data_IF_967370516104
#
_entry.id   IF_967370516104
#
_cell.length_a   1.000
_cell.length_b   1.000
_cell.length_c   1.000
_cell.angle_alpha   90.00
_cell.angle_beta   90.00
_cell.angle_gamma   90.00
#
_symmetry.space_group_name_H-M   'P 1'
#
loop_
_entity.id
_entity.type
_entity.pdbx_description
1 polymer ?
#
# COMPACT_ATOMS: atom_id res chain seq x y z
N UNK A 1 8.12 25.35 5.62
CA UNK A 1 9.02 24.92 6.07
C UNK A 1 9.63 26.39 7.25
N UNK A 2 10.00 27.54 6.43
CA UNK A 2 10.61 28.85 7.06
C UNK A 2 9.40 28.77 8.42
N UNK A 3 7.85 28.91 8.33
CA UNK A 3 7.78 29.13 9.75
C UNK A 3 7.88 27.96 10.62
N UNK A 4 7.58 27.12 10.37
CA UNK A 4 7.89 25.60 10.84
C UNK A 4 9.05 25.78 11.84
N UNK A 5 10.38 26.66 11.15
CA UNK A 5 11.88 26.95 11.68
C UNK A 5 12.12 28.05 12.57
N UNK A 6 10.71 28.65 12.25
CA UNK A 6 11.12 30.02 13.14
C UNK A 6 10.06 29.83 14.28
N UNK A 7 9.25 28.61 14.46
CA UNK A 7 8.32 28.50 15.81
C UNK A 7 9.33 27.59 16.69
N UNK A 8 9.92 26.57 15.84
CA UNK A 8 11.36 25.79 16.50
C UNK A 8 12.07 26.08 17.37
N UNK A 9 12.36 27.44 16.51
CA UNK A 9 13.70 28.33 17.51
C UNK A 9 13.34 29.12 18.48
N UNK A 10 12.10 29.16 18.85
CA UNK A 10 11.23 29.93 19.98
C UNK A 10 11.11 28.92 21.00
N UNK A 11 10.62 27.85 20.51
CA UNK A 11 9.81 26.03 21.28
C UNK A 11 11.18 25.42 21.49
N UNK A 12 12.40 26.07 20.96
CA UNK A 12 13.32 24.58 21.05
C UNK A 12 13.10 23.29 20.59
N UNK A 13 12.41 23.36 20.03
CA UNK A 13 12.23 21.84 19.42
C UNK A 13 12.43 21.73 17.27
N UNK A 14 12.11 21.19 17.25
CA UNK A 14 12.27 20.73 15.68
C UNK A 14 10.87 19.95 15.32
N UNK A 15 9.79 21.23 14.13
CA UNK A 15 8.75 20.52 13.77
C UNK A 15 8.83 19.70 12.44
N UNK A 16 8.28 18.68 12.64
CA UNK A 16 8.14 17.76 10.96
C UNK A 16 7.59 18.44 10.58
N UNK A 17 7.76 18.21 8.60
CA UNK A 17 6.95 18.57 7.79
C UNK A 17 7.03 17.17 6.76
N UNK A 18 5.84 16.49 6.71
CA UNK A 18 5.76 15.69 5.18
C UNK A 18 4.73 15.81 4.62
N UNK A 19 4.43 15.37 3.31
CA UNK A 19 3.39 15.17 2.83
C UNK A 19 2.99 13.73 2.52
N UNK A 20 1.47 13.19 1.92
CA UNK A 20 1.42 12.11 1.45
C UNK A 20 1.18 12.03 0.03
N UNK A 21 2.35 11.67 -0.94
CA UNK A 21 2.77 11.88 -1.84
C UNK A 21 1.73 10.56 -2.96
N UNK A 22 1.20 10.99 -3.84
CA UNK A 22 0.73 9.53 -4.93
C UNK A 22 0.92 8.55 -5.38
N UNK A 23 1.11 7.41 -5.26
CA UNK A 23 2.21 6.09 -5.82
C UNK A 23 2.23 5.87 -7.03
N UNK A 24 1.98 7.05 -8.21
CA UNK A 24 1.69 7.22 -9.56
C UNK A 24 2.36 8.06 -9.98
N UNK A 25 2.62 7.45 -11.32
CA UNK A 25 3.96 8.31 -12.36
C UNK A 25 3.42 9.94 -12.97
N UNK A 26 2.45 9.68 -12.60
CA UNK A 26 1.39 11.16 -13.38
C UNK A 26 1.29 12.18 -12.70
N UNK A 27 1.29 11.75 -11.22
CA UNK A 27 1.45 12.33 -9.99
C UNK A 27 3.02 13.03 -10.19
N UNK A 28 4.39 12.12 -10.30
CA UNK A 28 5.35 12.77 -10.48
C UNK A 28 6.03 14.00 -11.21
N UNK A 29 5.40 13.21 -12.31
CA UNK A 29 5.51 14.31 -13.39
C UNK A 29 4.68 15.50 -13.44
N UNK A 30 3.69 15.43 -12.51
CA UNK A 30 3.40 17.23 -12.44
C UNK A 30 3.69 17.45 -10.95
N UNK A 31 4.80 17.20 -10.54
CA UNK A 31 4.97 17.94 -9.06
C UNK A 31 6.89 17.73 -8.86
N UNK A 32 7.33 18.80 -8.67
CA UNK A 32 8.82 18.89 -8.24
C UNK A 32 9.20 18.29 -7.15
N UNK A 33 9.09 17.12 -7.06
CA UNK A 33 9.95 16.01 -5.70
C UNK A 33 11.17 16.54 -5.02
N UNK A 34 12.07 16.62 -6.52
CA UNK A 34 12.96 17.03 -6.11
C UNK A 34 13.28 17.95 -5.35
N UNK A 35 12.83 18.97 -6.17
CA UNK A 35 12.58 20.37 -5.24
C UNK A 35 12.10 20.48 -3.86
N UNK A 36 11.11 19.64 -3.80
CA UNK A 36 9.43 19.49 -2.67
C UNK A 36 10.29 18.42 -1.18
N UNK A 37 11.36 17.78 -2.07
CA UNK A 37 11.90 16.74 -0.36
C UNK A 37 12.80 17.57 0.05
N UNK A 38 13.55 18.64 -0.24
CA UNK A 38 14.33 19.25 0.40
C UNK A 38 13.73 20.29 1.77
N UNK A 39 12.43 20.33 1.69
CA UNK A 39 11.62 21.30 2.42
C UNK A 39 11.03 20.46 3.38
N UNK A 40 11.09 18.27 3.44
CA UNK A 40 10.27 17.57 3.75
C UNK A 40 11.30 17.08 5.03
N UNK A 41 10.86 16.52 5.87
CA UNK A 41 11.46 15.12 7.04
C UNK A 41 11.51 14.05 6.22
N UNK A 42 9.98 13.70 5.73
CA UNK A 42 10.14 12.42 4.89
C UNK A 42 8.72 12.71 3.99
N UNK A 43 8.44 11.96 3.03
CA UNK A 43 7.61 11.78 2.13
C UNK A 43 6.69 10.28 2.36
N UNK A 44 5.05 10.35 2.72
CA UNK A 44 4.50 9.15 2.86
C UNK A 44 4.16 8.63 1.04
N UNK A 45 4.40 7.82 0.86
CA UNK A 45 3.91 7.01 -0.49
C UNK A 45 2.71 6.54 -0.42
N UNK A 46 1.66 6.55 -0.58
CA UNK A 46 0.36 5.68 -1.18
C UNK A 46 0.75 4.68 -1.92
N UNK A 47 1.33 3.98 -1.62
CA UNK A 47 1.51 2.64 -2.65
C UNK A 47 0.75 1.44 -2.46
N UNK A 48 -0.42 1.82 -3.01
CA UNK A 48 -1.47 1.20 -2.66
C UNK A 48 -2.75 2.10 -3.95
N UNK A 49 -3.94 1.22 -4.17
CA UNK A 49 -4.67 1.96 -4.95
C UNK A 49 -4.54 1.68 -6.65
N UNK A 50 -3.68 0.98 -6.36
CA UNK A 50 -3.28 0.57 -8.16
C UNK A 50 -4.35 0.16 -8.86
N UNK A 51 -5.45 -0.82 -8.49
CA UNK A 51 -6.37 -1.07 -9.14
C UNK A 51 -7.85 -0.68 -8.18
N UNK A 52 -8.90 0.25 -8.59
CA UNK A 52 -10.17 0.43 -7.80
C UNK A 52 -11.23 0.51 -8.86
N UNK A 53 -12.12 1.57 -8.47
CA UNK A 53 -13.60 1.59 -8.99
C UNK A 53 -13.78 1.72 -10.53
N UNK A 54 -12.42 2.42 -11.03
CA UNK A 54 -12.14 2.53 -12.52
C UNK A 54 -11.92 1.33 -13.44
N UNK A 55 -11.85 0.11 -12.50
CA UNK A 55 -11.07 -0.84 -12.73
C UNK A 55 -12.43 -1.68 -13.62
N UNK A 56 -11.95 -2.58 -14.62
CA UNK A 56 -13.58 -3.25 -15.20
C UNK A 56 -12.55 -4.67 -14.99
N UNK A 57 -11.28 -4.83 -14.34
CA UNK A 57 -10.46 -5.83 -14.50
C UNK A 57 -10.09 -6.39 -13.29
N UNK A 58 -10.42 -7.33 -12.43
CA UNK A 58 -9.63 -7.38 -11.03
C UNK A 58 -8.16 -7.69 -11.42
N UNK A 59 -7.66 -7.30 -10.10
CA UNK A 59 -5.90 -6.77 -9.77
C UNK A 59 -5.66 -6.16 -8.77
N UNK A 60 -4.24 -6.45 -8.47
CA UNK A 60 -3.98 -5.93 -6.90
C UNK A 60 -4.03 -4.66 -6.65
N UNK A 61 -4.30 -4.05 -5.44
CA UNK A 61 -4.50 -3.17 -5.37
C UNK A 61 -3.23 -2.30 -4.24
N UNK A 62 -2.42 -3.07 -3.68
CA UNK A 62 -1.39 -3.07 -2.61
C UNK A 62 -0.24 -3.79 -2.87
N UNK A 63 0.02 -4.96 -4.20
CA UNK A 63 0.98 -5.67 -4.26
C UNK A 63 2.57 -5.00 -4.16
N UNK A 64 3.31 -5.56 -3.60
CA UNK A 64 4.84 -5.53 -3.18
C UNK A 64 5.71 -5.18 -4.65
N UNK A 65 5.43 -6.68 -5.70
CA UNK A 65 5.68 -6.58 -7.02
C UNK A 65 4.90 -6.66 -8.26
N UNK A 66 5.69 -5.79 -9.53
CA UNK A 66 4.26 -5.66 -10.54
C UNK A 66 4.12 -7.04 -11.20
N UNK A 67 2.67 -7.17 -11.15
CA UNK A 67 2.19 -8.45 -11.74
C UNK A 67 0.99 -7.77 -12.44
N UNK A 68 0.77 -8.04 -13.87
CA UNK A 68 -0.55 -7.53 -14.50
C UNK A 68 -0.12 -6.99 -15.56
N UNK A 69 -1.04 -5.90 -16.46
CA UNK A 69 -0.93 -4.96 -17.51
C UNK A 69 -0.61 -3.64 -16.86
N UNK A 70 -0.60 -3.49 -16.20
CA UNK A 70 -0.60 -2.08 -15.11
C UNK A 70 0.66 -1.56 -14.81
N UNK A 71 1.19 -3.17 -14.45
CA UNK A 71 2.59 -2.54 -14.19
C UNK A 71 2.90 -1.84 -12.33
N UNK A 72 2.03 -1.51 -11.52
CA UNK A 72 1.74 -0.49 -10.97
C UNK A 72 1.89 -1.79 -9.70
N UNK A 73 2.68 -1.34 -8.48
CA UNK A 73 3.49 -1.95 -7.51
C UNK A 73 3.92 -0.58 -6.21
N UNK A 74 4.15 -1.37 -5.18
CA UNK A 74 4.68 -0.72 -4.12
C UNK A 74 6.61 -0.49 -4.78
N UNK A 75 7.12 -1.27 -5.26
CA UNK A 75 8.28 -1.68 -5.78
C UNK A 75 8.44 -0.57 -7.14
N UNK A 76 7.39 -0.33 -7.83
CA UNK A 76 7.72 0.61 -9.08
C UNK A 76 7.42 2.03 -8.46
N UNK A 77 6.25 2.22 -7.55
CA UNK A 77 6.03 3.25 -6.59
C UNK A 77 7.40 4.20 -5.99
N UNK A 78 8.30 3.75 -5.34
CA UNK A 78 9.22 3.97 -4.43
C UNK A 78 10.61 3.87 -6.07
N UNK A 79 11.03 3.34 -6.72
CA UNK A 79 11.45 3.45 -7.87
C UNK A 79 11.56 4.94 -8.68
N UNK A 80 10.14 5.09 -9.07
CA UNK A 80 9.76 6.01 -9.39
C UNK A 80 10.10 7.28 -8.26
N UNK A 81 9.63 7.47 -7.24
CA UNK A 81 9.89 8.69 -6.47
C UNK A 81 11.45 8.89 -6.30
N UNK A 82 12.38 7.81 -6.35
CA UNK A 82 13.69 7.99 -6.05
C UNK A 82 14.57 8.47 -7.65
N UNK A 83 13.84 7.94 -8.91
CA UNK A 83 14.15 8.41 -9.84
C UNK A 83 13.52 9.72 -10.19
N UNK A 84 12.44 10.46 -9.47
CA UNK A 84 12.03 11.89 -9.43
C UNK A 84 12.67 12.40 -8.30
N UNK A 85 14.13 12.21 -7.65
CA UNK A 85 14.92 12.75 -6.99
C UNK A 85 14.51 13.04 -5.44
N UNK A 86 13.01 11.96 -4.73
CA UNK A 86 13.23 12.19 -3.08
C UNK A 86 14.58 10.69 -2.60
N UNK A 87 15.39 11.11 -1.80
CA UNK A 87 16.31 10.08 -1.37
C UNK A 87 15.34 8.95 -0.71
N UNK A 88 15.98 7.66 -0.66
CA UNK A 88 15.32 6.52 -0.29
C UNK A 88 15.04 6.75 1.10
N UNK A 89 15.97 7.03 1.92
CA UNK A 89 16.14 7.32 3.88
C UNK A 89 14.76 8.90 3.68
N UNK A 90 14.49 9.10 3.24
CA UNK A 90 13.07 10.01 3.01
C UNK A 90 11.52 9.32 2.83
N UNK A 91 12.02 8.30 2.35
CA UNK A 91 10.32 7.63 1.50
C UNK A 91 10.17 7.35 2.91
N UNK A 92 8.16 6.96 3.45
CA UNK A 92 7.83 6.00 4.21
C UNK A 92 6.83 5.44 3.42
N UNK A 93 6.79 4.13 3.33
CA UNK A 93 6.14 3.16 2.42
C UNK A 93 4.65 3.28 3.10
N UNK A 94 3.74 3.94 2.08
CA UNK A 94 2.63 3.36 2.70
C UNK A 94 1.81 2.04 2.18
N UNK A 95 0.68 1.54 2.73
CA UNK A 95 0.06 0.62 3.02
C UNK A 95 -1.17 0.51 3.55
N UNK A 96 -2.24 -0.26 2.67
CA UNK A 96 -3.53 -0.39 3.16
C UNK A 96 -4.04 -0.88 4.61
N UNK A 97 -4.72 -0.73 5.31
CA UNK A 97 -5.40 -1.90 6.36
C UNK A 97 -7.15 -2.25 5.58
N UNK A 98 -6.79 -1.71 4.67
CA UNK A 98 -8.27 -1.97 3.82
C UNK A 98 -7.84 -3.21 2.34
N UNK A 99 -9.29 -3.61 1.89
CA UNK A 99 -8.96 -4.18 0.55
C UNK A 99 -10.19 -3.56 -0.45
N UNK A 100 -10.41 -4.36 -1.73
CA UNK A 100 -11.11 -4.08 -2.68
C UNK A 100 -12.02 -5.01 -3.03
N UNK A 101 -13.09 -5.27 -3.46
CA UNK A 101 -13.47 -6.40 -3.52
C UNK A 101 -14.72 -5.87 -5.40
N UNK A 102 -14.79 -7.12 -6.17
CA UNK A 102 -15.24 -7.24 -7.31
C UNK A 102 -16.13 -8.15 -7.31
N UNK A 103 -17.32 -7.92 -7.96
CA UNK A 103 -18.34 -9.11 -8.16
C UNK A 103 -18.52 -9.56 -9.92
N UNK A 104 -19.18 -10.66 -9.93
CA UNK A 104 -19.26 -11.22 -11.07
C UNK A 104 -18.02 -11.96 -11.54
N UNK A 105 -17.00 -12.07 -10.98
CA UNK A 105 -15.77 -12.31 -11.59
C UNK A 105 -15.61 -13.53 -12.48
N UNK A 106 -15.06 -13.19 -13.54
CA UNK A 106 -14.88 -14.75 -14.09
C UNK A 106 -13.96 -15.99 -13.22
N UNK A 107 -14.21 -16.55 -13.24
CA UNK A 107 -13.58 -17.70 -12.31
C UNK A 107 -12.11 -17.90 -12.75
N UNK A 108 -11.64 -17.56 -14.13
CA UNK A 108 -10.35 -18.46 -14.56
C UNK A 108 -8.95 -18.27 -13.76
N UNK A 109 -7.86 -18.61 -13.50
CA UNK A 109 -7.12 -18.59 -12.58
C UNK A 109 -7.45 -17.86 -11.19
N UNK A 110 -8.59 -18.31 -10.92
CA UNK A 110 -8.70 -18.25 -9.52
C UNK A 110 -9.63 -16.85 -9.12
N UNK A 111 -10.19 -16.04 -10.54
CA UNK A 111 -10.15 -14.33 -10.45
C UNK A 111 -9.37 -13.58 -10.79
N UNK A 112 -7.82 -13.75 -11.01
CA UNK A 112 -6.68 -12.77 -11.04
C UNK A 112 -6.81 -12.59 -12.12
N UNK A 113 -6.55 -11.38 -12.55
CA UNK A 113 -6.50 -10.58 -13.71
C UNK A 113 -8.19 -10.77 -14.94
N UNK A 114 -9.05 -11.05 -13.86
CA UNK A 114 -10.13 -11.78 -14.82
C UNK A 114 -11.11 -10.24 -14.98
N UNK A 115 -12.20 -10.32 -16.09
CA UNK A 115 -13.17 -9.78 -15.80
C UNK A 115 -14.19 -9.72 -14.74
N UNK A 116 -14.41 -8.29 -14.33
CA UNK A 116 -15.63 -7.96 -12.96
C UNK A 116 -15.87 -6.64 -12.91
N UNK A 117 -17.06 -7.00 -11.97
CA UNK A 117 -17.56 -5.15 -11.27
C UNK A 117 -16.90 -4.77 -10.08
N UNK A 118 -16.21 -3.52 -9.88
CA UNK A 118 -16.22 -3.08 -8.63
C UNK A 118 -16.97 -3.16 -7.86
N UNK A 119 -17.22 -3.91 -6.94
CA UNK A 119 -18.69 -3.13 -5.68
C UNK A 119 -17.40 -2.52 -4.87
N UNK A 120 -16.96 -2.50 -3.75
CA UNK A 120 -16.40 -1.49 -2.74
C UNK A 120 -15.13 -2.20 -2.36
N UNK A 121 -14.88 -0.58 -1.72
CA UNK A 121 -13.92 -1.31 -0.45
C UNK A 121 -14.54 -1.87 0.68
N UNK A 122 -13.14 -2.82 1.70
CA UNK A 122 -13.44 -2.98 2.43
C UNK A 122 -12.55 -3.10 3.38
N UNK A 123 -12.64 -2.67 4.70
CA UNK A 123 -11.82 -2.78 5.92
C UNK A 123 -11.04 -4.04 5.86
N UNK A 124 -10.10 -4.19 6.85
CA UNK A 124 -9.10 -5.17 6.99
C UNK A 124 -10.04 -6.19 7.35
N UNK A 125 -10.92 -6.04 9.08
CA UNK A 125 -11.55 -6.60 9.84
C UNK A 125 -12.74 -7.26 9.47
N UNK A 126 -13.02 -7.13 8.27
CA UNK A 126 -14.18 -7.15 7.75
C UNK A 126 -13.70 -8.45 6.48
N UNK A 127 -12.51 -8.32 6.00
CA UNK A 127 -11.82 -9.08 4.71
C UNK A 127 -11.35 -10.41 5.92
N UNK A 128 -11.18 -10.45 7.18
CA UNK A 128 -10.79 -11.26 7.83
C UNK A 128 -11.75 -12.03 8.35
N UNK A 129 -12.86 -11.78 8.66
CA UNK A 129 -14.25 -12.35 8.29
C UNK A 129 -14.39 -13.39 7.40
N UNK A 130 -14.03 -12.40 6.03
CA UNK A 130 -14.65 -13.29 4.96
C UNK A 130 -13.71 -14.44 4.90
N UNK A 131 -12.29 -14.29 5.04
CA UNK A 131 -10.74 -15.11 5.08
C UNK A 131 -11.59 -16.57 5.57
N UNK A 132 -12.39 -16.39 6.84
CA UNK A 132 -12.72 -17.14 7.67
C UNK A 132 -13.98 -18.44 7.48
N UNK A 133 -14.20 -17.78 6.21
CA UNK A 133 -15.60 -17.99 5.74
C UNK A 133 -15.64 -19.51 4.75
N UNK A 134 -16.31 -20.69 5.02
CA UNK A 134 -15.44 -21.52 4.10
C UNK A 134 -15.67 -21.52 2.65
N UNK A 135 -16.82 -20.53 1.95
CA UNK A 135 -16.75 -20.24 0.70
C UNK A 135 -16.26 -19.33 -0.06
N UNK A 136 -14.78 -18.49 0.89
CA UNK A 136 -13.91 -17.92 0.58
C UNK A 136 -12.39 -18.47 0.77
N UNK A 137 -11.72 -19.18 -0.32
CA UNK A 137 -10.41 -19.65 -0.51
C UNK A 137 -9.30 -18.50 -0.19
N UNK A 138 -8.33 -18.12 0.31
CA UNK A 138 -6.91 -16.89 0.19
C UNK A 138 -5.84 -17.97 -0.44
N UNK A 139 -5.91 -17.38 -1.92
CA UNK A 139 -4.64 -17.36 -2.63
C UNK A 139 -3.49 -16.72 -2.52
N UNK A 140 -2.68 -17.26 -2.96
CA UNK A 140 -1.33 -15.92 -2.88
C UNK A 140 -1.04 -15.43 -4.22
N UNK A 141 -0.71 -14.82 -5.05
CA UNK A 141 -0.03 -14.51 -6.14
C UNK A 141 1.91 -14.45 -5.51
N UNK A 142 2.80 -15.25 -5.78
CA UNK A 142 3.96 -15.25 -5.68
C UNK A 142 4.79 -14.24 -6.62
N UNK A 143 4.11 -14.23 -7.83
CA UNK A 143 4.58 -12.80 -8.18
C UNK A 143 4.89 -11.53 -7.80
N UNK A 144 3.48 -11.37 -7.23
CA UNK A 144 3.39 -10.16 -6.59
C UNK A 144 3.63 -9.53 -5.31
N UNK A 145 3.41 -10.86 -4.64
CA UNK A 145 4.13 -11.27 -3.31
C UNK A 145 2.78 -10.38 -2.16
N UNK A 146 1.56 -11.07 -2.45
CA UNK A 146 0.01 -10.19 -1.78
C UNK A 146 -0.77 -11.36 -2.12
N UNK A 147 -1.70 -11.19 -0.91
CA UNK A 147 -2.78 -12.64 -0.94
C UNK A 147 -4.34 -12.27 -1.37
N UNK A 148 -4.73 -12.65 -2.07
CA UNK A 148 -6.38 -12.22 -2.51
C UNK A 148 -7.38 -13.46 -2.00
N UNK A 149 -8.77 -12.95 -1.71
CA UNK A 149 -9.51 -14.03 -1.59
C UNK A 149 -10.10 -14.36 -2.73
N UNK A 150 -10.97 -15.36 -2.96
CA UNK A 150 -11.83 -15.26 -3.90
C UNK A 150 -12.57 -16.47 -3.62
N UNK A 151 -14.14 -16.33 -4.08
CA UNK A 151 -15.54 -17.19 -3.92
C UNK A 151 -15.91 -17.68 -5.28
N UNK A 152 -15.77 -18.70 -5.95
CA UNK A 152 -16.49 -19.14 -6.63
C UNK A 152 -17.88 -18.85 -6.73
N UNK A 153 -18.66 -19.35 -5.61
CA UNK A 153 -19.98 -19.57 -5.49
C UNK A 153 -20.41 -18.16 -5.36
N UNK A 154 -20.11 -16.69 -4.91
CA UNK A 154 -20.24 -15.36 -5.33
C UNK A 154 -19.76 -14.92 -5.81
N UNK A 155 -18.92 -15.30 -6.86
CA UNK A 155 -18.36 -14.83 -8.07
C UNK A 155 -17.37 -13.46 -7.97
N UNK A 156 -17.17 -13.69 -5.97
CA UNK A 156 -16.33 -12.08 -5.73
C UNK A 156 -14.70 -12.49 -5.55
N UNK A 157 -14.14 -11.91 -5.87
CA UNK A 157 -13.13 -11.60 -5.70
C UNK A 157 -12.47 -10.28 -4.76
N UNK A 158 -11.53 -10.14 -3.76
CA UNK A 158 -10.90 -9.30 -2.88
C UNK A 158 -9.81 -9.32 -2.74
N UNK A 159 -9.08 -8.19 -3.20
CA UNK A 159 -7.50 -7.98 -2.59
C UNK A 159 -7.06 -6.99 -1.68
N UNK A 160 -6.03 -7.27 -0.81
CA UNK A 160 -5.94 -6.82 0.61
C UNK A 160 -4.05 -7.55 0.89
N UNK A 161 -4.02 -6.81 2.15
CA UNK A 161 -2.74 -7.02 2.64
C UNK A 161 -2.82 -7.96 3.78
N UNK A 162 -2.06 -8.75 3.97
CA UNK A 162 -2.14 -9.52 5.43
C UNK A 162 -0.59 -9.76 5.83
N UNK A 163 -0.54 -10.63 7.34
CA UNK A 163 0.48 -10.21 7.52
C UNK A 163 1.79 -11.13 7.32
N UNK A 164 1.84 -11.50 6.19
CA UNK A 164 2.46 -11.84 5.58
C UNK A 164 3.14 -10.64 3.99
N UNK A 165 2.27 -10.67 3.76
CA UNK A 165 2.42 -9.43 2.51
C UNK A 165 3.26 -8.45 3.82
N UNK A 166 2.88 -7.91 4.88
CA UNK A 166 2.76 -6.71 5.36
C UNK A 166 4.67 -7.12 6.05
N UNK A 167 4.83 -8.60 6.03
CA UNK A 167 6.32 -8.69 6.78
C UNK A 167 7.50 -8.52 4.79
N UNK A 168 6.88 -9.27 4.29
CA UNK A 168 7.66 -8.92 3.09
C UNK A 168 7.98 -7.63 2.53
N UNK A 169 7.07 -6.43 2.96
CA UNK A 169 7.04 -4.93 2.86
C UNK A 169 8.21 -4.34 4.12
N UNK A 170 8.13 -4.76 5.42
CA UNK A 170 9.17 -4.41 6.22
C UNK A 170 10.71 -5.13 5.42
N UNK A 171 10.52 -6.11 5.10
CA UNK A 171 11.76 -6.45 4.54
C UNK A 171 12.04 -5.87 3.67
N UNK A 172 11.56 -5.32 2.77
CA UNK A 172 12.24 -4.75 1.39
C UNK A 172 12.22 -3.17 1.91
N UNK A 173 11.47 -2.43 2.85
CA UNK A 173 11.71 -1.13 3.59
C UNK A 173 13.65 -1.21 3.94
N UNK A 174 13.71 -2.57 4.60
CA UNK A 174 15.16 -2.65 5.11
C UNK A 174 16.04 -3.03 3.96
N UNK A 175 15.75 -3.63 3.19
CA UNK A 175 16.74 -3.82 2.07
C UNK A 175 16.73 -2.31 1.02
N UNK A 176 15.82 -1.85 1.21
CA UNK A 176 16.18 -0.08 0.45
C UNK A 176 16.46 0.87 1.34
N UNK A 177 16.91 0.44 2.58
CA UNK A 177 16.67 1.72 3.61
C UNK A 177 15.87 2.98 3.60
N UNK A 178 14.01 2.63 3.53
CA UNK A 178 13.41 3.37 3.17
C UNK A 178 12.98 3.69 5.02
N UNK A 179 12.66 5.14 4.83
CA UNK A 179 12.27 5.47 6.24
C UNK A 179 11.77 4.67 7.19
N UNK A 180 10.85 4.24 6.88
CA UNK A 180 9.65 3.51 7.47
C UNK A 180 8.55 2.86 6.59
N UNK A 181 7.22 3.06 7.35
CA UNK A 181 6.21 2.91 6.75
C UNK A 181 5.03 3.71 7.66
N UNK A 182 4.03 3.83 6.49
CA UNK A 182 2.73 4.20 6.72
C UNK A 182 1.53 3.53 6.63
N UNK A 183 0.51 3.87 7.21
CA UNK A 183 -0.45 2.86 6.89
C UNK A 183 -1.95 3.75 7.29
N UNK A 184 -2.53 3.14 6.22
CA UNK A 184 -4.08 3.92 6.11
C UNK A 184 -5.55 2.95 6.40
N UNK A 185 -6.13 2.25 7.36
CA UNK A 185 -6.11 3.44 8.66
C UNK A 185 -6.41 2.85 9.58
N UNK A 186 -6.21 3.26 10.90
CA UNK A 186 -6.29 2.65 12.18
C UNK A 186 -7.35 1.99 12.31
N UNK A 187 -8.53 2.24 12.06
CA UNK A 187 -9.79 2.08 12.17
C UNK A 187 -10.03 0.65 11.50
N UNK A 188 -9.31 0.33 10.33
CA UNK A 188 -10.05 -0.72 9.64
C UNK A 188 -9.25 -2.19 10.23
N UNK A 189 -8.04 -2.47 11.17
CA UNK A 189 -7.80 -3.06 11.64
C UNK A 189 -7.87 -2.89 13.09
N UNK A 190 -9.23 -3.58 13.58
CA UNK A 190 -9.75 -3.00 15.12
C UNK A 190 -9.10 -4.26 16.18
N UNK A 191 -8.55 -5.41 15.18
CA UNK A 191 -7.91 -6.57 15.75
C UNK A 191 -6.59 -6.17 16.01
N UNK A 192 -5.83 -5.26 15.50
CA UNK A 192 -4.08 -4.56 15.71
C UNK A 192 -3.54 -5.59 14.99
N UNK A 193 -4.05 -6.54 14.16
CA UNK A 193 -3.48 -7.55 13.46
C UNK A 193 -2.27 -7.27 12.33
N UNK A 194 -2.59 -6.40 11.87
CA UNK A 194 -1.61 -5.59 10.92
C UNK A 194 -0.61 -4.69 11.48
N UNK A 195 -0.85 -4.09 12.34
CA UNK A 195 -0.68 -2.85 13.01
C UNK A 195 0.59 -3.88 13.84
N UNK A 196 0.21 -5.07 14.96
CA UNK A 196 1.00 -5.37 15.29
C UNK A 196 2.03 -6.39 14.64
N UNK A 197 1.44 -6.31 13.53
CA UNK A 197 2.56 -7.33 12.47
C UNK A 197 3.69 -6.64 12.20
N UNK A 198 3.63 -4.88 11.68
CA UNK A 198 3.97 -3.99 11.47
C UNK A 198 5.52 -3.19 12.25
N UNK A 199 4.86 -3.17 13.24
CA UNK A 199 5.69 -3.19 14.54
C UNK A 199 6.39 -4.33 15.06
N UNK A 200 6.04 -5.25 14.61
CA UNK A 200 7.17 -6.56 15.64
C UNK A 200 8.26 -6.40 14.06
N UNK A 201 8.05 -6.69 12.78
CA UNK A 201 8.46 -6.26 11.49
C UNK A 201 9.54 -5.22 11.41
N UNK A 202 9.20 -4.28 12.17
CA UNK A 202 9.95 -2.98 11.79
C UNK A 202 10.75 -2.31 13.50
N UNK A 203 10.37 -3.26 14.22
CA UNK A 203 11.29 -2.29 15.60
C UNK A 203 12.59 -3.63 15.96
N UNK A 204 13.82 -2.38 16.04
CA UNK A 204 13.81 -0.89 15.98
C UNK A 204 13.98 -0.78 14.50
N UNK A 205 13.88 -0.08 14.09
CA UNK A 205 13.77 1.20 12.46
C UNK A 205 14.93 0.42 12.15
N UNK A 206 15.27 0.41 10.89
CA UNK A 206 16.86 0.03 10.01
C UNK A 206 17.40 1.38 10.30
#
# INVERSE_FOLDING_TARGET
>A
REALDSLGQLDGKHYLTSIASGGFRSYLEANNLAEAQKYLDFVNIMAYDFYTAGDATTGHHANLFPNGAKGRSAKTAVEEHIEFGVPAEKIVLGVPFYGRMWKGVNPAENGLFQSGRFEMGLPYHQIAALASMKKFTRYWDEQANVPYLFSLEDSTWITYEDTVSLALKANYIREKKLAGVMFWELSEDNTRTLLDALSNELNPLP
#
